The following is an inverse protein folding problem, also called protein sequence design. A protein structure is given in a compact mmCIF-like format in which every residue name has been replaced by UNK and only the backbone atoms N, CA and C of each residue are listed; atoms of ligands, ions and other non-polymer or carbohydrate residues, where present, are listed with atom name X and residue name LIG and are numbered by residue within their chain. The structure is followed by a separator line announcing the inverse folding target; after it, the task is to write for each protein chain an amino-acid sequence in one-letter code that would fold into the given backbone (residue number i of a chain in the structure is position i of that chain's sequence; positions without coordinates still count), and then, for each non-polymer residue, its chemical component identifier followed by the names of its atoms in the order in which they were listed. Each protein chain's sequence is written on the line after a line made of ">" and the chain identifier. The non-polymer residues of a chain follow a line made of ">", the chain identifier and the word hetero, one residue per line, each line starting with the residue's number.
data_IF_790981287894
#
_entry.id   IF_790981287894
#
_cell.length_a   1.000
_cell.length_b   1.000
_cell.length_c   1.000
_cell.angle_alpha   90.00
_cell.angle_beta   90.00
_cell.angle_gamma   90.00
#
_symmetry.space_group_name_H-M   'P 1'
#
loop_
_entity.id
_entity.type
_entity.pdbx_description
1 polymer ?
#
# COMPACT_ATOMS: atom_id res chain seq x y z
N UNK A 1 -4.79 -3.62 3.22
CA UNK A 1 -4.83 -4.44 2.24
C UNK A 1 -5.27 -5.19 2.87
N UNK A 2 -5.65 -6.38 1.48
CA UNK A 2 -6.18 -7.43 1.95
C UNK A 2 -4.70 -8.59 1.41
N UNK A 3 -4.22 -8.74 2.48
CA UNK A 3 -2.92 -9.57 2.91
C UNK A 3 -3.08 -11.40 2.55
N UNK A 4 -2.50 -12.10 1.86
CA UNK A 4 -2.41 -13.24 1.39
C UNK A 4 -2.15 -14.07 3.45
N UNK A 5 -2.45 -13.86 4.54
CA UNK A 5 -2.11 -14.58 5.45
C UNK A 5 -1.94 -15.93 5.27
N UNK A 6 -2.66 -16.70 4.49
CA UNK A 6 -2.14 -18.01 4.26
C UNK A 6 -0.99 -18.42 3.26
N UNK A 7 -0.60 -17.43 2.32
CA UNK A 7 0.48 -17.61 1.71
C UNK A 7 1.87 -17.06 2.59
N UNK A 8 1.78 -16.37 3.59
CA UNK A 8 2.72 -15.80 4.23
C UNK A 8 2.91 -16.43 5.32
N UNK A 9 1.85 -17.44 5.31
CA UNK A 9 2.55 -18.66 6.36
C UNK A 9 3.38 -19.60 5.86
N UNK A 10 3.11 -20.20 4.87
CA UNK A 10 4.02 -20.72 3.97
C UNK A 10 5.11 -20.85 3.65
N UNK A 11 5.40 -19.23 4.01
CA UNK A 11 6.57 -18.62 3.79
C UNK A 11 7.62 -18.93 4.82
N UNK A 12 9.08 -19.10 4.61
CA UNK A 12 9.61 -19.58 5.90
C UNK A 12 10.13 -17.80 6.80
N UNK A 13 9.54 -16.89 6.17
CA UNK A 13 9.68 -15.35 6.93
C UNK A 13 9.18 -15.34 7.74
N UNK A 14 7.60 -16.09 7.37
CA UNK A 14 6.45 -15.89 8.24
C UNK A 14 5.97 -17.01 9.64
N UNK A 15 6.96 -18.34 8.97
CA UNK A 15 6.72 -19.77 9.72
C UNK A 15 7.05 -19.42 10.82
N UNK A 16 7.25 -18.41 11.76
CA UNK A 16 7.92 -18.15 13.33
C UNK A 16 6.34 -17.82 13.81
N UNK A 17 5.58 -18.10 13.40
CA UNK A 17 3.96 -18.34 13.97
C UNK A 17 3.21 -17.17 14.35
N UNK A 18 4.05 -16.28 15.39
CA UNK A 18 3.35 -15.16 15.93
C UNK A 18 2.80 -14.13 15.10
N UNK A 19 3.24 -13.78 13.54
CA UNK A 19 3.05 -12.90 12.99
C UNK A 19 1.71 -13.43 12.15
N UNK A 20 1.34 -13.71 12.19
CA UNK A 20 0.33 -15.10 11.40
C UNK A 20 -0.99 -15.13 12.21
N UNK A 21 -0.92 -15.37 13.48
CA UNK A 21 -2.12 -15.15 14.21
C UNK A 21 -2.85 -13.85 14.17
N UNK A 22 -1.69 -12.94 14.69
CA UNK A 22 -1.91 -11.29 15.04
C UNK A 22 -2.72 -10.89 13.81
N UNK A 23 -2.38 -10.87 12.32
CA UNK A 23 -2.95 -10.45 11.13
C UNK A 23 -4.18 -11.01 10.81
N UNK A 24 -4.47 -12.30 10.88
CA UNK A 24 -5.59 -12.49 11.17
C UNK A 24 -6.62 -12.17 12.07
N UNK A 25 -6.07 -12.34 13.59
CA UNK A 25 -7.01 -11.69 14.37
C UNK A 25 -7.53 -10.32 14.21
N UNK A 26 -5.77 -9.49 14.23
CA UNK A 26 -6.26 -7.83 13.70
C UNK A 26 -7.42 -7.82 12.68
N UNK A 27 -7.21 -8.12 11.95
CA UNK A 27 -8.48 -8.58 10.77
C UNK A 27 -9.76 -8.83 11.55
N UNK A 28 -10.30 -9.86 11.84
CA UNK A 28 -11.56 -10.22 12.51
C UNK A 28 -11.53 -9.02 13.49
N UNK A 29 -10.90 -8.83 14.53
CA UNK A 29 -11.53 -7.40 15.24
C UNK A 29 -11.85 -6.23 14.28
N UNK A 30 -10.74 -6.09 14.12
CA UNK A 30 -11.22 -4.64 12.98
C UNK A 30 -12.67 -4.74 11.95
N UNK A 31 -13.27 -6.29 11.52
CA UNK A 31 -14.22 -6.30 11.00
C UNK A 31 -15.80 -6.30 12.37
N UNK A 32 -15.50 -6.77 12.76
CA UNK A 32 -16.43 -6.77 14.17
C UNK A 32 -16.45 -5.47 14.86
N UNK A 33 -15.83 -4.62 14.98
CA UNK A 33 -15.37 -3.17 15.74
C UNK A 33 -16.36 -2.22 14.91
N UNK A 34 -15.82 -2.69 12.91
CA UNK A 34 -16.36 -2.02 12.11
C UNK A 34 -18.03 -1.88 12.36
N UNK A 35 -18.48 -3.09 11.95
CA UNK A 35 -19.44 -3.39 12.14
C UNK A 35 -20.65 -2.96 12.98
N UNK A 36 -19.78 -3.12 14.63
CA UNK A 36 -20.64 -3.28 15.83
C UNK A 36 -20.87 -1.34 15.91
N UNK A 37 -19.79 -0.58 15.39
CA UNK A 37 -19.85 0.97 15.20
C UNK A 37 -20.53 1.47 14.00
N UNK A 38 -21.13 0.28 13.21
CA UNK A 38 -21.53 1.08 11.77
C UNK A 38 -20.58 1.72 10.81
N UNK A 39 -19.43 1.63 11.14
CA UNK A 39 -18.38 2.27 10.40
C UNK A 39 -18.14 1.26 9.06
N UNK A 40 -17.97 2.34 7.95
CA UNK A 40 -17.53 0.99 6.74
C UNK A 40 -16.13 0.89 6.81
N UNK A 41 -15.77 -0.40 6.37
CA UNK A 41 -14.65 -1.47 6.12
C UNK A 41 -13.96 -1.30 5.27
N UNK A 42 -13.25 -0.72 4.20
CA UNK A 42 -13.12 -1.07 2.99
C UNK A 42 -11.46 -1.53 3.21
N UNK A 43 -11.81 -2.79 2.18
CA UNK A 43 -10.41 -3.87 2.25
C UNK A 43 -9.32 -3.46 0.69
N UNK A 44 -8.48 -2.68 0.68
CA UNK A 44 -7.51 -2.59 -0.45
C UNK A 44 -7.35 -3.66 -1.44
N UNK A 45 -7.48 -4.28 -2.38
CA UNK A 45 -6.85 -5.52 -2.99
C UNK A 45 -5.32 -5.64 -2.93
N UNK A 46 -5.05 -7.10 -2.34
CA UNK A 46 -3.73 -7.53 -2.17
C UNK A 46 -2.89 -6.59 -3.19
N UNK A 47 -3.11 -6.49 -4.74
CA UNK A 47 -2.38 -6.05 -5.86
C UNK A 47 -2.44 -4.25 -6.35
N UNK A 48 -3.33 -4.03 -5.38
CA UNK A 48 -3.15 -2.16 -5.88
C UNK A 48 -1.88 -1.30 -5.08
N UNK A 49 -1.33 -1.15 -6.09
CA UNK A 49 0.07 -0.74 -5.79
C UNK A 49 -0.48 0.55 -4.92
N UNK A 50 -0.29 0.95 -4.06
CA UNK A 50 -0.68 1.30 -2.84
C UNK A 50 1.14 2.72 -2.70
N UNK A 51 2.00 1.48 -3.11
CA UNK A 51 3.59 1.89 -2.93
C UNK A 51 4.08 2.54 -4.15
N UNK A 52 3.33 2.22 -5.27
CA UNK A 52 4.01 2.53 -6.38
C UNK A 52 3.10 3.82 -7.20
N UNK A 53 2.13 4.53 -6.62
CA UNK A 53 1.21 5.42 -7.49
C UNK A 53 1.36 6.50 -6.52
N UNK A 54 1.59 7.46 -7.32
CA UNK A 54 1.31 8.84 -6.88
C UNK A 54 0.28 9.58 -6.24
N UNK A 55 0.15 9.65 -4.86
CA UNK A 55 -1.41 10.16 -4.70
C UNK A 55 -1.62 11.56 -5.03
N UNK A 56 -0.67 12.43 -5.33
CA UNK A 56 -0.98 14.04 -6.45
C UNK A 56 -1.43 13.54 -7.59
N UNK A 57 -0.74 12.54 -8.06
CA UNK A 57 -1.25 12.86 -10.20
C UNK A 57 -2.11 11.39 -10.26
N UNK A 58 -1.87 10.36 -9.23
CA UNK A 58 -2.14 8.73 -9.67
C UNK A 58 -1.14 8.26 -10.77
N UNK A 59 -0.03 9.13 -11.25
CA UNK A 59 0.59 8.14 -11.64
C UNK A 59 1.17 7.28 -11.29
N UNK A 60 1.59 5.75 -11.61
CA UNK A 60 2.19 4.50 -11.16
C UNK A 60 3.31 4.51 -11.65
N UNK A 61 4.32 3.94 -11.15
CA UNK A 61 5.84 3.66 -11.38
C UNK A 61 5.57 2.39 -11.89
N UNK A 62 6.52 2.48 -13.08
CA UNK A 62 6.70 1.40 -13.95
C UNK A 62 8.63 0.88 -13.95
N UNK A 63 8.78 -0.48 -14.33
CA UNK A 63 9.98 -0.72 -14.68
C UNK A 63 11.06 -0.47 -13.82
N UNK A 64 12.18 0.37 -14.43
CA UNK A 64 13.04 1.24 -13.51
C UNK A 64 12.89 1.85 -12.37
N UNK A 65 11.39 2.51 -12.20
CA UNK A 65 11.28 3.43 -11.81
C UNK A 65 10.68 3.16 -10.41
N UNK A 66 10.69 1.88 -10.12
CA UNK A 66 9.69 0.91 -9.69
C UNK A 66 10.27 1.23 -7.41
N UNK A 67 9.69 0.90 -6.86
CA UNK A 67 10.44 1.24 -5.97
C UNK A 67 10.28 -0.15 -4.71
N UNK A 68 10.94 -0.52 -4.45
CA UNK A 68 11.42 -1.41 -3.43
C UNK A 68 11.50 -1.33 -1.98
N UNK A 69 11.81 -1.82 -1.58
CA UNK A 69 11.66 -1.87 0.18
C UNK A 69 13.27 -1.55 0.75
N UNK A 70 13.94 -1.32 0.36
CA UNK A 70 15.26 -0.63 0.10
C UNK A 70 15.12 0.68 -1.02
N UNK A 71 14.33 1.03 -1.34
CA UNK A 71 13.86 2.28 -2.19
C UNK A 71 14.24 2.01 -3.51
N UNK A 72 14.87 2.80 -4.26
CA UNK A 72 15.53 3.02 -6.00
C UNK A 72 16.84 3.38 -5.74
N UNK A 73 17.85 2.43 -5.92
CA UNK A 73 19.32 2.72 -5.90
C UNK A 73 19.43 4.00 -7.13
N UNK A 74 18.67 3.38 -8.38
CA UNK A 74 19.04 4.09 -9.66
C UNK A 74 18.64 5.31 -9.59
N UNK A 75 17.92 6.03 -9.13
CA UNK A 75 17.07 7.12 -8.72
C UNK A 75 17.95 8.21 -7.51
N UNK A 76 18.19 7.51 -6.64
CA UNK A 76 18.78 7.92 -5.52
C UNK A 76 17.76 7.76 -4.32
N UNK A 77 16.73 7.16 -4.42
CA UNK A 77 15.44 7.55 -3.70
C UNK A 77 16.04 6.64 -2.49
N UNK A 78 15.67 6.71 -1.26
CA UNK A 78 15.58 6.13 -0.11
C UNK A 78 14.33 5.32 0.10
N UNK A 79 14.63 4.12 1.03
CA UNK A 79 13.51 3.39 1.65
C UNK A 79 12.19 4.18 2.32
N UNK A 80 12.22 5.37 2.92
CA UNK A 80 11.21 6.07 2.85
C UNK A 80 11.00 7.38 2.33
N UNK A 81 11.35 7.63 0.89
CA UNK A 81 11.01 8.01 0.46
C UNK A 81 10.38 7.89 -0.85
N UNK A 82 9.59 8.68 -1.61
CA UNK A 82 8.70 9.09 -2.35
C UNK A 82 8.79 10.00 -3.31
N UNK A 83 9.07 9.98 -4.80
CA UNK A 83 9.49 10.88 -5.40
C UNK A 83 8.88 10.67 -7.05
N UNK A 84 7.86 11.19 -7.47
CA UNK A 84 7.31 11.53 -8.35
C UNK A 84 7.86 11.87 -9.75
N UNK A 85 8.39 11.18 -11.46
CA UNK A 85 8.76 11.45 -12.03
C UNK A 85 7.80 12.30 -13.16
N UNK A 86 6.49 12.07 -13.01
CA UNK A 86 5.45 12.67 -13.96
C UNK A 86 6.16 14.53 -13.95
N UNK A 87 5.96 14.89 -15.21
CA UNK A 87 6.45 16.21 -15.60
C UNK A 87 5.32 17.01 -15.16
N UNK A 88 4.13 16.48 -15.26
CA UNK A 88 2.79 16.95 -14.74
C UNK A 88 2.52 16.88 -13.60
N UNK A 89 2.89 16.57 -12.97
CA UNK A 89 2.37 16.44 -11.83
C UNK A 89 3.05 17.21 -10.63
N UNK A 90 1.87 18.13 -9.81
CA UNK A 90 2.09 19.72 -8.99
C UNK A 90 3.55 18.96 -7.62
N UNK A 91 3.36 17.69 -7.87
CA UNK A 91 4.61 16.99 -7.04
C UNK A 91 6.02 16.12 -7.69
N UNK A 92 5.97 16.91 -8.59
CA UNK A 92 7.04 16.71 -9.91
C UNK A 92 8.64 17.15 -8.95
N UNK A 93 9.51 15.90 -8.88
CA UNK A 93 10.60 15.74 -8.44
C UNK A 93 10.92 16.57 -6.83
N UNK A 94 10.24 16.46 -6.17
CA UNK A 94 10.08 16.96 -4.57
C UNK A 94 9.91 15.43 -4.02
N UNK A 95 10.50 15.21 -3.07
CA UNK A 95 10.69 14.07 -1.74
C UNK A 95 9.26 13.92 -0.93
N UNK A 96 8.72 13.35 -0.92
CA UNK A 96 7.26 12.73 -0.24
C UNK A 96 7.60 11.64 0.71
N UNK A 97 7.15 11.43 2.11
CA UNK A 97 7.07 10.52 2.77
C UNK A 97 6.10 9.77 2.02
N UNK A 98 7.15 8.18 1.94
CA UNK A 98 6.31 7.04 1.19
C UNK A 98 5.20 6.26 2.04
N UNK A 99 5.41 6.32 3.18
CA UNK A 99 4.36 5.77 3.85
C UNK A 99 3.45 6.81 3.80
N UNK A 100 3.44 7.68 3.69
CA UNK A 100 2.23 9.02 4.01
C UNK A 100 1.35 8.69 2.77
N UNK A 101 2.17 8.75 1.55
CA UNK A 101 2.02 8.44 0.26
C UNK A 101 0.81 7.31 -0.23
N UNK A 102 1.51 6.16 0.43
CA UNK A 102 0.69 5.25 0.19
C UNK A 102 -0.66 5.19 1.46
N UNK A 103 -1.04 5.64 2.67
CA UNK A 103 -1.69 6.19 3.20
C UNK A 103 -2.89 6.99 2.14
N UNK A 104 -2.57 7.90 1.91
CA UNK A 104 -3.32 8.97 0.72
C UNK A 104 -3.92 7.81 -0.91
N UNK A 105 -2.80 6.90 -1.32
CA UNK A 105 -3.51 6.31 -1.82
C UNK A 105 -4.34 4.96 -1.16
N UNK A 106 -4.90 4.81 -0.21
CA UNK A 106 -5.70 3.94 0.45
C UNK A 106 -6.84 4.60 0.65
N UNK A 107 -6.92 5.50 1.11
CA UNK A 107 -7.68 6.51 1.59
C UNK A 107 -8.65 7.32 0.20
N UNK A 108 -8.09 7.26 -1.21
CA UNK A 108 -8.56 7.73 -2.63
C UNK A 108 -9.56 6.37 -2.75
N UNK A 109 -9.15 4.85 -2.25
CA UNK A 109 -9.91 3.95 -2.33
C UNK A 109 -11.76 4.02 -1.93
N UNK A 110 -11.70 4.51 -0.47
CA UNK A 110 -12.96 4.86 -0.08
C UNK A 110 -13.77 5.30 -0.79
N UNK A 111 -13.46 6.93 -1.50
CA UNK A 111 -14.21 7.44 -2.62
C UNK A 111 -14.10 6.24 -4.02
N UNK A 112 -13.14 6.12 -4.49
CA UNK A 112 -13.38 5.55 -6.00
C UNK A 112 -13.26 3.82 -6.20
N UNK A 113 -13.67 3.06 -5.35
CA UNK A 113 -14.25 1.51 -5.22
C UNK A 113 -14.04 1.01 -6.43
N UNK A 114 -14.21 1.94 -7.60
CA UNK A 114 -13.22 1.19 -9.01
C UNK A 114 -12.23 0.59 -9.56
N UNK A 115 -11.70 1.61 -8.59
CA UNK A 115 -9.72 1.52 -8.41
C UNK A 115 -9.10 0.54 -7.77
N UNK A 116 -10.19 -0.11 -6.58
CA UNK A 116 -9.83 -0.84 -6.24
C UNK A 116 -9.77 -2.59 -6.47
N UNK A 117 -8.67 -3.20 -7.73
CA UNK A 117 -8.35 -3.82 -8.37
C UNK A 117 -6.99 -4.05 -8.15
N UNK A 118 -6.48 -5.15 -8.85
CA UNK A 118 -5.11 -5.23 -9.45
C UNK A 118 -4.67 -4.62 -10.79
N UNK A 119 -3.79 -4.23 -11.42
CA UNK A 119 -3.34 -3.44 -12.69
C UNK A 119 -3.17 -4.27 -13.71
#
# INVERSE_FOLDING_TARGET
>A
EDLDVKGMLMSHVASKGVHRALFGRFRSYLEYKCKSAGVKLVIANRFYPSTQRCAACGNIKKDDEKITLSGNKKHGTKHNEYVCYNKKCPNYNKVVDRDMNAMMNLTFLIDHPRYNKAL
#
